data_IF_157640525474
#
_entry.id   IF_157640525474
#
_cell.length_a   1.000
_cell.length_b   1.000
_cell.length_c   1.000
_cell.angle_alpha   90.00
_cell.angle_beta   90.00
_cell.angle_gamma   90.00
#
_symmetry.space_group_name_H-M   'P 1'
#
loop_
_entity.id
_entity.type
_entity.pdbx_description
1 polymer ?
#
# COMPACT_ATOMS: atom_id res chain seq x y z
N UNK A 1 74.61 31.54 -27.62
CA UNK A 1 75.93 30.30 -27.64
C UNK A 1 75.02 29.93 -27.17
N UNK A 2 74.83 28.83 -27.70
CA UNK A 2 75.37 27.59 -28.48
C UNK A 2 74.79 26.19 -28.04
N UNK A 3 74.29 25.74 -28.32
CA UNK A 3 74.25 24.39 -29.58
C UNK A 3 73.17 23.14 -28.81
N UNK A 4 72.07 22.63 -29.43
CA UNK A 4 72.32 21.72 -30.20
C UNK A 4 72.85 20.36 -29.53
N UNK A 5 71.52 19.65 -29.55
CA UNK A 5 71.23 18.10 -30.68
C UNK A 5 70.19 17.37 -30.52
N UNK A 6 69.34 16.88 -31.01
CA UNK A 6 68.75 15.62 -31.94
C UNK A 6 69.23 14.63 -31.28
N UNK A 7 67.94 13.65 -30.72
CA UNK A 7 67.86 12.71 -31.66
C UNK A 7 66.73 11.71 -31.79
N UNK A 8 66.31 11.46 -32.45
CA UNK A 8 64.95 10.87 -33.02
C UNK A 8 65.23 9.27 -32.63
N UNK A 9 64.01 8.69 -32.15
CA UNK A 9 64.14 7.22 -31.78
C UNK A 9 62.33 6.49 -32.18
N UNK A 10 62.65 5.93 -32.94
CA UNK A 10 61.43 5.72 -33.67
C UNK A 10 59.80 4.73 -32.86
N UNK A 11 58.61 5.31 -33.39
CA UNK A 11 57.35 4.68 -32.63
C UNK A 11 57.47 2.71 -32.90
N UNK A 12 56.57 2.62 -32.37
CA UNK A 12 55.82 1.01 -32.37
C UNK A 12 55.05 0.82 -31.82
N UNK A 13 54.02 0.64 -32.51
CA UNK A 13 52.42 0.70 -32.58
C UNK A 13 52.03 -0.55 -30.96
N UNK A 14 51.54 -0.07 -30.25
CA UNK A 14 51.42 -1.31 -29.07
C UNK A 14 49.78 -1.13 -28.84
N UNK A 15 49.16 -2.21 -29.63
CA UNK A 15 47.69 -3.26 -28.96
C UNK A 15 47.17 -2.14 -28.07
N UNK A 16 45.90 -2.08 -28.89
CA UNK A 16 44.21 -1.40 -28.91
C UNK A 16 43.69 -2.64 -27.25
N UNK A 17 43.61 -1.87 -26.10
CA UNK A 17 42.58 -2.76 -25.33
C UNK A 17 41.67 -2.69 -25.78
N UNK A 18 40.54 -3.59 -25.84
CA UNK A 18 39.56 -4.40 -25.85
C UNK A 18 39.05 -3.78 -24.79
N UNK A 19 37.50 -2.90 -24.37
CA UNK A 19 36.86 -2.82 -23.30
C UNK A 19 36.40 -4.19 -22.57
N UNK A 20 36.46 -4.12 -21.66
CA UNK A 20 35.92 -5.48 -20.62
C UNK A 20 34.54 -5.28 -20.54
N UNK A 21 34.45 -6.42 -21.68
CA UNK A 21 32.63 -6.44 -20.93
C UNK A 21 32.81 -7.58 -19.83
N UNK A 22 32.01 -6.77 -19.18
CA UNK A 22 31.75 -7.42 -17.10
C UNK A 22 30.73 -6.30 -16.91
N UNK A 23 29.79 -7.07 -16.28
CA UNK A 23 28.83 -6.85 -15.19
C UNK A 23 27.17 -6.61 -15.76
N UNK A 24 26.91 -7.82 -16.29
CA UNK A 24 25.61 -7.99 -16.94
C UNK A 24 24.61 -9.58 -16.01
N UNK A 25 25.53 -9.56 -14.98
CA UNK A 25 25.15 -11.01 -14.33
C UNK A 25 24.88 -10.68 -13.00
N UNK A 26 24.79 -9.40 -12.27
CA UNK A 26 23.59 -9.07 -11.05
C UNK A 26 22.38 -8.69 -11.30
N UNK A 27 21.71 -8.52 -12.53
CA UNK A 27 20.26 -8.44 -12.29
C UNK A 27 19.56 -9.68 -12.39
N UNK A 28 19.54 -10.72 -13.34
CA UNK A 28 19.21 -11.94 -13.95
C UNK A 28 19.35 -12.53 -12.56
N UNK A 29 20.04 -12.86 -11.57
CA UNK A 29 20.27 -13.54 -10.92
C UNK A 29 18.44 -13.51 -9.56
N UNK A 30 18.07 -12.10 -9.00
CA UNK A 30 16.98 -11.76 -8.34
C UNK A 30 15.58 -11.42 -9.60
N UNK A 31 15.79 -11.48 -10.95
CA UNK A 31 14.70 -11.83 -11.72
C UNK A 31 14.04 -13.64 -11.62
N UNK A 32 14.81 -13.94 -12.02
CA UNK A 32 14.78 -15.63 -11.85
C UNK A 32 14.14 -16.23 -10.31
N UNK A 33 14.66 -15.84 -9.34
CA UNK A 33 13.87 -16.14 -8.10
C UNK A 33 12.96 -15.05 -7.71
N UNK A 34 12.81 -14.09 -8.58
CA UNK A 34 11.33 -13.63 -8.37
C UNK A 34 10.05 -14.35 -9.17
N UNK A 35 10.63 -14.95 -10.32
CA UNK A 35 9.66 -15.70 -11.12
C UNK A 35 9.63 -17.38 -10.73
N UNK A 36 10.40 -17.93 -9.86
CA UNK A 36 10.07 -19.12 -9.01
C UNK A 36 9.51 -18.86 -8.03
N UNK A 37 9.42 -17.85 -7.13
CA UNK A 37 8.30 -17.21 -5.92
C UNK A 37 7.32 -17.55 -6.92
N UNK A 38 6.78 -16.56 -7.91
CA UNK A 38 5.70 -16.42 -8.62
C UNK A 38 5.15 -17.52 -9.28
N UNK A 39 5.79 -18.70 -9.48
CA UNK A 39 5.14 -19.45 -9.93
C UNK A 39 5.24 -21.23 -8.93
N UNK A 40 5.40 -20.75 -7.80
CA UNK A 40 5.45 -22.00 -6.73
C UNK A 40 4.33 -21.48 -6.01
N UNK A 41 3.31 -20.14 -5.89
CA UNK A 41 2.08 -19.94 -5.70
C UNK A 41 1.43 -19.88 -6.47
N UNK A 42 0.82 -21.45 -6.44
CA UNK A 42 -0.35 -21.93 -7.07
C UNK A 42 -1.71 -20.68 -7.07
N UNK A 43 -2.89 -21.24 -8.30
CA UNK A 43 -4.08 -20.17 -8.35
C UNK A 43 -4.94 -19.61 -7.30
N UNK A 44 -4.12 -20.22 -5.61
CA UNK A 44 -5.08 -19.50 -4.31
C UNK A 44 -4.33 -18.54 -4.06
N UNK A 45 -3.51 -17.42 -4.83
CA UNK A 45 -3.08 -16.29 -4.02
C UNK A 45 -3.99 -15.43 -3.73
N UNK A 46 -4.34 -15.62 -2.55
CA UNK A 46 -5.29 -14.63 -2.06
C UNK A 46 -5.03 -13.34 -1.89
N UNK A 47 -4.84 -12.50 -3.32
CA UNK A 47 -4.74 -10.77 -3.01
C UNK A 47 -5.62 -10.36 -1.86
N UNK A 48 -4.59 -9.42 -1.40
CA UNK A 48 -5.37 -8.76 -0.08
C UNK A 48 -6.40 -7.96 -0.52
N UNK A 49 -7.41 -8.09 0.60
CA UNK A 49 -8.63 -6.95 0.07
C UNK A 49 -8.36 -5.35 -0.09
N UNK A 50 -9.16 -4.45 -0.25
CA UNK A 50 -8.72 -3.10 -0.39
C UNK A 50 -7.50 -2.63 0.28
N UNK A 51 -6.43 -1.95 0.36
CA UNK A 51 -5.89 -2.08 1.88
C UNK A 51 -6.16 -1.36 2.77
N UNK A 52 -6.33 -1.70 3.89
CA UNK A 52 -6.71 -0.51 4.56
C UNK A 52 -5.53 0.84 4.86
N UNK A 53 -6.23 1.79 5.07
CA UNK A 53 -5.62 2.98 5.14
C UNK A 53 -4.42 2.85 6.03
N UNK A 54 -4.01 2.03 6.72
CA UNK A 54 -2.68 2.00 7.76
C UNK A 54 -1.78 1.28 6.54
N UNK A 55 -2.36 -0.01 5.91
CA UNK A 55 -1.48 -0.43 4.92
C UNK A 55 -1.00 0.58 3.81
N UNK A 56 -1.84 1.63 3.29
CA UNK A 56 -1.35 2.72 2.58
C UNK A 56 -0.45 3.79 3.12
N UNK A 57 -0.75 3.86 4.52
CA UNK A 57 -0.25 5.08 5.21
C UNK A 57 1.70 4.06 5.46
N UNK A 58 2.02 3.13 5.89
CA UNK A 58 2.66 2.15 5.85
C UNK A 58 3.82 2.71 4.78
N UNK A 59 3.15 2.72 3.56
CA UNK A 59 4.06 2.91 2.37
C UNK A 59 4.09 4.13 1.57
N UNK A 60 3.24 5.11 1.84
CA UNK A 60 3.26 6.83 1.74
C UNK A 60 3.67 7.75 2.25
N UNK A 61 3.50 7.35 3.71
CA UNK A 61 3.24 8.34 5.07
C UNK A 61 4.95 8.37 4.92
N UNK A 62 5.29 6.97 5.60
CA UNK A 62 6.60 6.80 6.08
C UNK A 62 7.62 7.49 5.29
N UNK A 63 7.51 7.25 4.09
CA UNK A 63 8.71 7.22 3.07
C UNK A 63 8.67 9.24 2.93
N UNK A 64 7.57 9.48 3.03
CA UNK A 64 8.00 11.42 3.15
C UNK A 64 8.58 11.63 4.49
N UNK A 65 8.05 11.22 5.38
CA UNK A 65 9.06 11.60 6.50
C UNK A 65 10.73 10.96 6.55
N UNK A 66 10.99 9.87 5.59
CA UNK A 66 12.53 9.21 5.58
C UNK A 66 12.95 10.32 4.70
N UNK A 67 12.73 10.77 3.75
CA UNK A 67 12.95 11.72 2.86
C UNK A 67 13.18 13.01 3.33
N UNK A 68 12.61 13.64 4.43
CA UNK A 68 12.97 14.83 5.83
C UNK A 68 14.07 14.57 6.27
N UNK A 69 14.24 13.25 7.00
CA UNK A 69 15.53 12.91 7.19
C UNK A 69 16.62 12.51 7.15
N UNK A 70 16.57 12.14 5.79
CA UNK A 70 17.91 11.30 5.16
C UNK A 70 17.26 12.01 3.55
N UNK A 71 17.81 12.83 2.92
CA UNK A 71 17.66 13.76 2.03
C UNK A 71 18.41 13.09 0.78
N UNK A 72 19.38 11.87 1.06
CA UNK A 72 20.21 11.11 0.01
C UNK A 72 19.95 10.07 0.26
N UNK A 73 18.52 9.66 0.00
CA UNK A 73 18.27 8.52 -0.70
C UNK A 73 18.60 8.14 -1.74
N UNK A 74 18.51 6.60 -2.26
CA UNK A 74 18.97 5.91 -3.81
C UNK A 74 17.81 6.42 -4.45
N UNK A 75 18.07 6.48 -5.51
CA UNK A 75 17.08 6.21 -6.81
C UNK A 75 16.15 5.58 -6.68
N UNK A 76 16.82 3.98 -6.67
CA UNK A 76 16.04 3.06 -6.67
C UNK A 76 16.07 2.41 -4.83
N UNK A 77 14.50 1.99 -4.42
CA UNK A 77 14.46 1.24 -2.94
C UNK A 77 13.76 0.45 -3.61
N UNK A 78 14.14 -0.78 -3.02
CA UNK A 78 13.57 -2.13 -3.20
C UNK A 78 13.04 -2.49 -2.20
N UNK A 79 11.75 -3.10 -1.60
CA UNK A 79 11.66 -3.66 -0.46
C UNK A 79 10.76 -5.08 -0.72
N UNK A 80 11.23 -6.30 -0.70
CA UNK A 80 10.48 -7.73 -0.76
C UNK A 80 10.14 -8.30 0.62
N UNK A 81 9.75 -8.77 0.73
CA UNK A 81 9.22 -9.37 2.28
C UNK A 81 7.97 -10.26 2.36
N UNK A 82 7.44 -10.92 3.38
CA UNK A 82 6.35 -11.39 3.31
C UNK A 82 5.39 -11.01 4.88
N UNK A 83 4.37 -10.85 4.69
CA UNK A 83 3.01 -9.99 5.09
C UNK A 83 2.07 -11.30 5.84
N UNK A 84 1.73 -11.26 6.90
CA UNK A 84 0.42 -12.09 7.65
C UNK A 84 -0.50 -10.64 7.86
N UNK A 85 -1.85 -10.87 7.60
CA UNK A 85 -2.52 -9.90 8.23
C UNK A 85 -4.12 -10.25 8.46
N UNK A 86 -4.54 -10.13 10.07
CA UNK A 86 -5.93 -10.52 10.78
C UNK A 86 -6.58 -9.60 10.11
N UNK A 87 -7.74 -9.61 9.55
CA UNK A 87 -8.69 -8.51 9.20
C UNK A 87 -10.33 -9.36 8.80
N UNK A 88 -11.35 -8.72 9.09
CA UNK A 88 -12.64 -9.16 8.80
C UNK A 88 -12.76 -9.55 7.76
N UNK A 89 -13.85 -10.57 7.93
CA UNK A 89 -14.05 -11.11 6.18
C UNK A 89 -14.85 -10.27 4.99
N UNK A 90 -15.24 -9.29 5.49
CA UNK A 90 -15.87 -8.24 4.97
C UNK A 90 -16.34 -7.29 5.89
N UNK A 91 -16.11 -6.08 5.41
CA UNK A 91 -16.46 -4.71 6.05
C UNK A 91 -18.12 -4.79 6.99
N UNK A 92 -17.78 -4.93 8.03
CA UNK A 92 -19.15 -5.26 8.89
C UNK A 92 -19.19 -6.63 9.37
N UNK A 93 -18.26 -7.70 8.96
CA UNK A 93 -18.57 -9.05 9.59
C UNK A 93 -17.63 -9.07 11.04
N UNK A 94 -18.10 -10.11 11.74
CA UNK A 94 -17.84 -10.57 12.90
C UNK A 94 -16.40 -11.37 13.01
N UNK A 95 -16.56 -12.18 11.46
CA UNK A 95 -15.73 -13.32 11.18
C UNK A 95 -14.55 -12.76 10.97
N UNK A 96 -13.15 -13.12 11.41
CA UNK A 96 -12.22 -12.59 11.06
C UNK A 96 -11.08 -14.00 9.92
N UNK A 97 -10.65 -13.56 9.35
CA UNK A 97 -9.54 -14.50 8.71
C UNK A 97 -8.25 -13.70 8.45
N UNK A 98 -6.97 -14.78 8.61
CA UNK A 98 -6.09 -14.48 8.70
C UNK A 98 -5.79 -14.67 6.95
N UNK A 99 -5.00 -13.95 6.43
CA UNK A 99 -4.39 -13.74 4.88
C UNK A 99 -2.63 -13.87 5.65
N UNK A 100 -1.92 -14.35 3.88
CA UNK A 100 -0.48 -14.59 3.97
C UNK A 100 -0.37 -13.66 2.54
N UNK A 101 1.05 -13.42 2.57
CA UNK A 101 0.77 -12.96 1.07
C UNK A 101 2.73 -11.94 0.91
N UNK A 102 3.35 -11.90 -0.32
CA UNK A 102 4.12 -11.08 -0.47
C UNK A 102 4.44 -9.72 -0.12
N UNK A 103 4.79 -9.09 0.28
CA UNK A 103 5.32 -7.66 0.12
C UNK A 103 6.12 -7.35 -1.14
N UNK A 104 5.71 -6.56 -1.59
CA UNK A 104 6.52 -6.01 -3.06
C UNK A 104 6.33 -4.60 -2.85
N UNK A 105 7.73 -3.63 -2.84
CA UNK A 105 7.74 -2.22 -2.91
C UNK A 105 8.60 -1.91 -3.50
N UNK A 106 8.76 -0.79 -5.07
CA UNK A 106 9.74 -0.98 -5.73
C UNK A 106 9.32 0.70 -5.99
N UNK A 107 10.08 1.66 -5.63
CA UNK A 107 10.38 2.95 -5.70
C UNK A 107 11.48 3.69 -6.27
N UNK A 108 11.28 4.58 -7.47
CA UNK A 108 12.47 4.99 -8.67
C UNK A 108 12.12 6.90 -7.83
N UNK A 109 13.58 7.11 -7.42
CA UNK A 109 13.13 8.71 -7.14
C UNK A 109 12.64 9.15 -6.83
N UNK A 110 12.01 8.73 -5.92
CA UNK A 110 10.28 9.40 -5.44
C UNK A 110 9.32 10.19 -6.46
N UNK A 111 9.89 9.25 -7.82
CA UNK A 111 8.84 9.73 -8.87
C UNK A 111 7.30 9.31 -9.59
N UNK A 112 8.72 7.57 -9.66
CA UNK A 112 7.51 6.34 -9.53
C UNK A 112 7.61 5.59 -8.58
N UNK A 113 6.62 4.87 -8.44
CA UNK A 113 6.50 3.31 -7.40
C UNK A 113 5.29 2.36 -8.05
N UNK A 114 5.67 1.05 -7.43
CA UNK A 114 4.94 0.05 -7.53
C UNK A 114 5.05 -0.49 -6.44
N UNK A 115 3.73 -1.05 -5.79
CA UNK A 115 3.84 -1.46 -4.34
C UNK A 115 1.69 -2.65 -4.74
N UNK A 116 2.27 -4.05 -3.42
CA UNK A 116 0.85 -4.56 -4.05
C UNK A 116 -0.02 -3.83 -3.12
N UNK A 117 0.21 -3.22 -2.24
CA UNK A 117 -0.65 -2.12 -1.32
C UNK A 117 -1.06 -1.19 -2.06
N UNK A 118 -0.45 -0.39 -2.76
CA UNK A 118 -0.72 0.98 -3.37
C UNK A 118 -1.40 1.08 -4.74
N UNK A 119 -0.91 -0.31 -5.48
CA UNK A 119 -0.62 -0.22 -7.12
C UNK A 119 0.40 0.22 -7.58
N UNK A 120 0.34 0.62 -9.01
CA UNK A 120 1.39 1.41 -9.88
C UNK A 120 1.05 3.15 -9.61
N UNK A 121 1.86 3.36 -9.44
CA UNK A 121 1.78 5.61 -9.04
C UNK A 121 2.73 6.16 -9.39
N UNK A 122 2.44 7.50 -9.84
CA UNK A 122 3.93 8.24 -10.30
C UNK A 122 3.41 9.81 -9.08
N UNK A 123 3.91 10.41 -8.63
CA UNK A 123 3.78 11.68 -7.58
C UNK A 123 4.56 12.75 -8.79
N UNK A 124 4.12 13.26 -9.08
CA UNK A 124 3.57 14.37 -10.52
C UNK A 124 3.91 15.89 -9.62
N UNK A 125 3.68 15.95 -8.34
CA UNK A 125 4.21 17.14 -7.32
C UNK A 125 4.72 16.73 -6.61
N UNK A 126 5.92 16.62 -6.13
CA UNK A 126 6.42 16.40 -4.32
C UNK A 126 7.28 17.97 -4.33
N UNK A 127 7.94 17.31 -3.34
CA UNK A 127 8.92 18.32 -2.42
C UNK A 127 9.14 18.05 -1.15
N UNK A 128 9.96 18.59 -0.24
CA UNK A 128 10.46 17.93 1.23
C UNK A 128 9.75 17.77 1.62
N UNK A 129 8.20 18.31 1.85
CA UNK A 129 7.05 18.52 2.52
C UNK A 129 5.89 17.60 2.35
N UNK A 130 5.89 17.59 0.94
CA UNK A 130 4.84 16.96 0.59
C UNK A 130 5.02 16.66 -0.79
N UNK A 131 3.49 15.61 -1.23
CA UNK A 131 3.85 14.74 -2.64
C UNK A 131 2.38 14.64 -2.96
N UNK A 132 2.24 15.34 -4.16
CA UNK A 132 0.75 14.49 -4.82
C UNK A 132 1.18 13.56 -5.91
N UNK A 133 0.09 12.48 -6.30
CA UNK A 133 0.41 11.35 -7.19
C UNK A 133 -0.84 11.24 -7.59
N UNK A 134 -0.78 10.26 -8.53
CA UNK A 134 -1.88 9.34 -8.54
C UNK A 134 -1.39 7.64 -8.95
N UNK A 135 -2.15 7.07 -8.31
CA UNK A 135 -2.10 5.57 -8.45
C UNK A 135 -3.23 4.68 -9.30
N UNK A 136 -3.05 3.58 -9.90
CA UNK A 136 -3.53 2.54 -10.23
C UNK A 136 -3.63 0.81 -9.57
N UNK A 137 -4.91 0.69 -9.13
CA UNK A 137 -4.47 -0.38 -7.69
C UNK A 137 -6.56 -0.86 -8.32
N UNK A 138 -5.94 -2.56 -7.22
CA UNK A 138 -7.20 -3.61 -7.54
C UNK A 138 -7.92 -2.97 -6.53
N UNK A 139 -9.16 -3.16 -6.38
CA UNK A 139 -10.32 -3.43 -5.33
C UNK A 139 -10.76 -5.34 -4.92
N UNK A 140 -10.53 -5.69 -4.18
CA UNK A 140 -10.92 -7.33 -4.74
C UNK A 140 -12.34 -7.21 -4.13
N UNK A 141 -12.97 -6.61 -3.71
CA UNK A 141 -14.61 -7.34 -3.69
C UNK A 141 -14.99 -8.24 -2.42
N UNK A 142 -15.71 -8.62 -2.71
CA UNK A 142 -16.50 -9.29 -1.67
C UNK A 142 -16.80 -10.49 -1.80
N UNK A 143 -16.94 -12.19 -1.03
CA UNK A 143 -17.47 -13.22 -1.76
C UNK A 143 -18.07 -13.90 -0.84
N UNK A 144 -19.37 -14.09 -1.04
CA UNK A 144 -20.40 -14.82 -0.50
C UNK A 144 -19.76 -15.89 0.37
N UNK A 145 -18.84 -17.24 -0.02
CA UNK A 145 -18.28 -18.18 0.24
C UNK A 145 -17.94 -17.73 1.74
N UNK A 146 -17.11 -16.37 1.72
CA UNK A 146 -16.25 -16.18 3.06
C UNK A 146 -17.19 -15.94 4.38
N UNK A 147 -18.36 -15.67 4.08
CA UNK A 147 -19.24 -15.82 4.76
C UNK A 147 -20.79 -15.92 4.33
N UNK A 148 -21.29 -17.18 4.12
CA UNK A 148 -22.27 -17.55 3.68
C UNK A 148 -23.41 -17.25 4.50
N UNK A 149 -23.45 -17.74 6.01
CA UNK A 149 -24.61 -17.14 6.47
C UNK A 149 -25.10 -15.66 6.36
N UNK A 150 -24.42 -15.25 6.66
CA UNK A 150 -24.69 -14.22 6.46
C UNK A 150 -24.58 -12.69 5.00
N UNK A 151 -23.93 -13.63 3.83
CA UNK A 151 -24.27 -12.69 2.41
C UNK A 151 -25.03 -13.85 1.49
N UNK A 152 -25.25 -15.16 1.91
CA UNK A 152 -26.45 -15.90 0.32
C UNK A 152 -27.24 -15.04 0.19
N UNK A 153 -27.62 -15.41 -0.97
CA UNK A 153 -28.71 -14.68 -1.88
C UNK A 153 -28.35 -12.55 -2.01
N UNK A 154 -26.92 -11.87 -1.63
CA UNK A 154 -26.37 -11.20 -1.87
C UNK A 154 -25.59 -11.09 -2.69
N UNK A 155 -25.30 -11.94 -3.39
CA UNK A 155 -24.21 -11.98 -4.62
C UNK A 155 -22.66 -11.60 -4.28
N UNK A 156 -21.87 -12.50 -4.78
CA UNK A 156 -20.42 -11.52 -4.82
C UNK A 156 -19.94 -10.10 -5.81
N UNK A 157 -19.39 -9.29 -4.97
CA UNK A 157 -18.48 -8.30 -5.27
C UNK A 157 -17.45 -8.45 -6.13
N UNK A 158 -17.17 -8.50 -7.55
CA UNK A 158 -15.98 -9.12 -8.37
C UNK A 158 -15.34 -8.02 -8.10
N UNK A 159 -13.82 -8.11 -7.87
CA UNK A 159 -12.84 -7.33 -8.24
C UNK A 159 -12.89 -6.26 -9.15
N UNK A 160 -12.00 -5.41 -8.68
CA UNK A 160 -12.26 -4.00 -9.92
C UNK A 160 -10.89 -3.01 -9.86
N UNK A 161 -10.69 -2.92 -10.74
CA UNK A 161 -9.33 -1.61 -10.78
C UNK A 161 -10.31 -0.09 -10.26
N UNK A 162 -9.24 0.47 -9.33
CA UNK A 162 -9.17 2.02 -8.96
C UNK A 162 -8.44 2.87 -9.87
N UNK A 163 -8.55 4.11 -9.37
CA UNK A 163 -8.23 5.53 -10.10
C UNK A 163 -7.90 5.63 -8.37
N UNK A 164 -6.95 6.14 -8.21
CA UNK A 164 -6.26 6.59 -6.63
C UNK A 164 -6.23 8.21 -6.96
N UNK A 165 -6.42 9.72 -6.47
CA UNK A 165 -5.66 10.67 -7.06
C UNK A 165 -5.33 10.51 -4.96
N UNK A 166 -3.68 10.82 -4.73
CA UNK A 166 -4.07 11.29 -3.65
C UNK A 166 -2.54 12.57 -3.02
N UNK A 167 -2.62 13.13 -2.27
CA UNK A 167 -1.56 14.16 -1.45
C UNK A 167 -1.32 13.54 0.22
N UNK A 168 0.35 13.63 0.42
CA UNK A 168 0.42 13.70 1.68
C UNK A 168 1.47 14.79 1.93
N UNK A 169 1.14 15.73 3.13
CA UNK A 169 1.93 16.80 3.49
C UNK A 169 2.25 16.63 5.11
N UNK A 170 3.90 16.93 4.82
CA UNK A 170 4.55 16.64 6.71
C UNK A 170 4.59 17.79 6.99
N UNK A 171 4.26 18.50 8.41
CA UNK A 171 3.60 19.88 8.99
C UNK A 171 5.16 20.08 8.89
N UNK A 172 5.77 19.93 9.52
CA UNK A 172 7.68 20.79 10.60
C UNK A 172 8.49 19.61 10.31
N UNK A 173 9.97 19.76 10.28
CA UNK A 173 11.01 19.04 11.17
C UNK A 173 10.51 18.26 12.40
N UNK A 174 10.61 19.44 12.98
CA UNK A 174 10.41 19.73 14.59
C UNK A 174 8.73 19.48 15.11
N UNK A 175 7.76 18.91 14.16
CA UNK A 175 6.71 18.75 14.23
C UNK A 175 6.21 17.60 13.17
N UNK A 176 6.66 16.49 12.89
CA UNK A 176 6.86 15.50 11.38
C UNK A 176 4.90 15.12 12.05
N UNK A 177 4.11 15.55 11.90
CA UNK A 177 3.20 14.94 11.64
C UNK A 177 2.41 14.91 9.78
N UNK A 178 1.94 13.37 9.62
CA UNK A 178 1.69 13.49 8.94
C UNK A 178 0.28 13.56 8.25
N UNK A 179 -0.13 14.58 7.29
CA UNK A 179 -1.33 14.76 6.98
C UNK A 179 -1.63 13.90 5.62
N UNK A 180 -2.37 12.81 5.49
CA UNK A 180 -2.91 12.22 3.92
C UNK A 180 -3.76 12.35 3.56
N UNK A 181 -4.56 12.51 2.47
CA UNK A 181 -5.86 12.39 1.83
C UNK A 181 -5.53 11.72 0.33
N UNK A 182 -6.45 11.16 0.29
CA UNK A 182 -6.89 10.66 -0.47
C UNK A 182 -8.35 10.35 -1.47
N UNK A 183 -8.69 10.12 -2.64
CA UNK A 183 -10.27 9.86 -3.08
C UNK A 183 -9.48 9.06 -4.53
N UNK A 184 -10.42 7.69 -4.27
CA UNK A 184 -10.29 6.76 -5.37
C UNK A 184 -11.75 6.41 -6.12
N UNK A 185 -11.74 6.27 -7.12
CA UNK A 185 -12.63 6.03 -7.74
C UNK A 185 -12.60 4.45 -8.37
N UNK A 186 -13.67 3.69 -7.93
CA UNK A 186 -13.33 2.21 -8.74
C UNK A 186 -14.73 2.11 -9.56
N UNK A 187 -14.02 1.56 -10.39
CA UNK A 187 -14.28 1.19 -11.91
C UNK A 187 -15.16 -0.59 -12.15
N UNK A 188 -16.40 -1.04 -11.46
CA UNK A 188 -16.37 -2.03 -11.82
C UNK A 188 -16.83 -2.96 -10.43
N UNK A 189 -17.20 -3.96 -9.96
CA UNK A 189 -17.25 -4.12 -8.49
C UNK A 189 -18.26 -3.54 -8.12
N UNK A 190 -17.57 -3.44 -6.76
CA UNK A 190 -18.33 -2.24 -5.89
C UNK A 190 -18.51 -0.65 -6.69
N UNK A 191 -18.08 -0.19 -7.37
CA UNK A 191 -18.32 0.86 -8.30
C UNK A 191 -18.64 1.74 -7.40
N UNK A 192 -17.79 2.92 -7.43
CA UNK A 192 -18.28 4.37 -6.30
C UNK A 192 -17.07 4.69 -6.14
N UNK A 193 -17.09 6.05 -5.30
CA UNK A 193 -15.84 6.90 -5.00
C UNK A 193 -16.21 6.46 -3.11
N UNK A 194 -14.40 6.69 -2.69
CA UNK A 194 -13.95 6.57 -1.85
C UNK A 194 -13.29 8.07 -1.73
N UNK A 195 -13.13 8.77 -0.36
CA UNK A 195 -11.99 9.46 0.42
C UNK A 195 -11.61 9.13 1.64
N UNK A 196 -10.65 9.06 1.86
CA UNK A 196 -9.56 8.92 3.07
C UNK A 196 -9.15 9.96 3.64
N UNK A 197 -9.16 10.47 4.92
CA UNK A 197 -8.11 11.36 5.61
C UNK A 197 -7.75 10.72 6.58
N UNK A 198 -6.54 10.96 6.55
CA UNK A 198 -5.65 10.80 7.89
C UNK A 198 -4.61 11.66 8.66
N UNK A 199 -4.27 11.33 9.75
CA UNK A 199 -3.44 12.38 10.57
C UNK A 199 -2.50 11.44 11.11
N UNK A 200 -1.10 11.15 10.72
CA UNK A 200 -0.12 10.21 11.51
C UNK A 200 0.78 11.02 12.32
N UNK A 201 1.24 10.66 13.43
CA UNK A 201 2.62 11.25 14.19
C UNK A 201 3.10 10.44 15.10
N UNK A 202 4.87 10.55 15.01
CA UNK A 202 5.23 9.85 15.68
C UNK A 202 5.12 9.66 16.79
N UNK A 203 5.26 8.22 17.68
CA UNK A 203 5.12 8.44 19.05
C UNK A 203 6.42 8.84 19.88
N UNK A 204 6.56 9.12 20.92
CA UNK A 204 7.33 9.16 21.89
C UNK A 204 8.15 7.63 21.96
N UNK A 205 9.46 7.86 22.18
CA UNK A 205 10.37 6.67 21.90
C UNK A 205 10.69 5.86 20.92
N UNK A 206 10.24 7.06 19.97
CA UNK A 206 10.51 6.86 18.34
C UNK A 206 11.80 7.04 17.97
N UNK A 207 12.85 6.44 17.48
CA UNK A 207 14.56 6.12 16.87
C UNK A 207 14.87 5.78 15.57
N UNK A 208 16.02 6.15 15.20
CA UNK A 208 16.24 5.61 14.20
C UNK A 208 16.38 3.48 13.50
N UNK A 209 16.22 3.20 14.41
CA UNK A 209 16.08 1.78 14.63
C UNK A 209 14.66 1.20 14.65
N UNK A 210 14.01 2.03 15.80
CA UNK A 210 12.40 2.05 15.92
C UNK A 210 11.44 2.79 16.03
N UNK A 211 10.88 3.00 14.88
CA UNK A 211 9.75 4.01 14.39
C UNK A 211 8.36 3.59 14.57
N UNK A 212 7.66 4.56 15.80
CA UNK A 212 6.58 4.64 16.05
C UNK A 212 5.25 5.39 15.34
N UNK A 213 4.23 5.19 14.95
CA UNK A 213 3.13 5.99 14.61
C UNK A 213 2.03 5.86 15.11
N UNK A 214 1.10 6.81 15.30
CA UNK A 214 -0.39 6.53 15.49
C UNK A 214 -1.31 7.53 14.89
N UNK A 215 -2.44 7.34 14.73
CA UNK A 215 -3.73 8.44 14.74
C UNK A 215 -4.77 8.18 14.05
N UNK A 216 -5.52 9.12 13.55
CA UNK A 216 -7.06 8.92 13.04
C UNK A 216 -7.09 8.86 12.00
N UNK A 217 -8.20 8.55 11.38
CA UNK A 217 -8.25 8.23 10.34
C UNK A 217 -9.87 8.62 9.97
N UNK A 218 -10.60 8.93 8.68
CA UNK A 218 -11.52 8.80 8.23
C UNK A 218 -11.99 8.69 7.04
N UNK A 219 -13.04 7.59 6.92
CA UNK A 219 -13.26 7.55 5.25
C UNK A 219 -14.96 7.94 4.69
N UNK A 220 -15.14 8.52 3.76
CA UNK A 220 -16.30 8.65 3.40
C UNK A 220 -16.26 7.97 2.20
N UNK A 221 -17.48 7.73 1.74
CA UNK A 221 -18.03 6.76 0.43
C UNK A 221 -19.10 7.63 0.20
N UNK A 222 -19.47 7.33 -1.70
CA UNK A 222 -20.67 7.76 -2.18
C UNK A 222 -21.67 7.01 -1.96
N UNK A 223 -22.93 7.30 -1.85
CA UNK A 223 -24.39 6.44 -2.14
C UNK A 223 -23.97 5.13 -3.04
N UNK A 224 -23.01 5.20 -4.38
CA UNK A 224 -22.79 4.04 -5.18
C UNK A 224 -22.27 2.81 -4.49
N UNK A 225 -20.91 3.27 -4.07
CA UNK A 225 -20.13 2.40 -3.47
C UNK A 225 -20.85 1.77 -2.28
N UNK A 226 -21.59 2.39 -1.34
CA UNK A 226 -22.17 2.12 -0.26
C UNK A 226 -23.42 1.18 -0.25
N UNK A 227 -24.09 1.25 -1.40
CA UNK A 227 -25.47 0.57 -2.10
C UNK A 227 -24.73 -0.72 -2.04
N UNK A 228 -23.46 -0.98 -3.16
CA UNK A 228 -22.83 -2.37 -3.25
C UNK A 228 -22.27 -2.95 -2.12
N UNK A 229 -21.66 -2.65 -1.50
CA UNK A 229 -21.20 -3.04 -0.25
C UNK A 229 -22.17 -2.99 1.13
N UNK A 230 -23.36 -2.60 1.09
CA UNK A 230 -24.18 -2.77 2.44
C UNK A 230 -25.62 -2.12 2.00
N UNK A 231 -25.58 -1.73 0.87
CA UNK A 231 -27.29 -2.04 0.57
C UNK A 231 -27.81 -3.50 -0.05
N UNK A 232 -29.20 -3.65 0.23
CA UNK A 232 -29.98 -5.15 -0.13
C UNK A 232 -30.96 -4.37 -1.41
N UNK A 233 -30.90 -5.00 -2.56
CA UNK A 233 -32.07 -4.74 -3.06
C UNK A 233 -33.21 -5.41 -3.32
N UNK A 234 -34.07 -5.30 -3.54
CA UNK A 234 -35.41 -5.98 -3.74
C UNK A 234 -35.46 -7.76 -3.92
N UNK A 235 -34.15 -8.20 -5.39
CA UNK A 235 -34.21 -9.20 -5.64
C UNK A 235 -33.10 -9.39 -4.95
N UNK A 236 -32.37 -9.17 -3.87
CA UNK A 236 -31.33 -9.69 -3.03
C UNK A 236 -32.23 -10.24 -1.84
N UNK A 237 -33.27 -9.05 -1.05
CA UNK A 237 -34.37 -9.56 -0.16
C UNK A 237 -34.82 -10.47 0.06
N UNK A 238 -35.57 -10.81 -1.36
CA UNK A 238 -36.16 -12.24 -2.15
C UNK A 238 -35.03 -13.17 -1.95
N UNK A 239 -33.79 -13.04 -2.41
CA UNK A 239 -33.30 -14.44 -2.06
C UNK A 239 -32.19 -14.71 -0.88
N UNK A 240 -32.61 -14.09 -0.32
CA UNK A 240 -31.68 -13.90 1.09
C UNK A 240 -32.40 -13.78 2.63
N UNK A 241 -33.73 -13.49 2.00
CA UNK A 241 -34.56 -12.83 3.58
C UNK A 241 -34.37 -12.20 4.01
N UNK A 242 -33.55 -10.90 3.62
CA UNK A 242 -32.85 -10.25 4.68
C UNK A 242 -34.11 -8.66 4.22
N UNK A 243 -34.26 -7.64 5.07
CA UNK A 243 -34.62 -6.68 4.98
C UNK A 243 -34.07 -5.65 3.64
N UNK A 244 -35.18 -5.39 2.91
CA UNK A 244 -34.42 -4.06 1.70
C UNK A 244 -33.68 -2.89 2.58
N UNK A 245 -32.67 -2.29 2.11
CA UNK A 245 -32.31 -1.48 2.80
C UNK A 245 -31.43 -0.63 1.91
N UNK A 246 -31.63 0.66 1.51
CA UNK A 246 -31.16 1.74 0.91
C UNK A 246 -29.94 2.52 1.61
N UNK A 247 -28.94 2.99 1.06
CA UNK A 247 -27.97 3.74 1.94
C UNK A 247 -28.09 5.22 1.20
N UNK A 248 -27.48 5.82 2.28
CA UNK A 248 -27.08 7.12 1.39
C UNK A 248 -25.34 7.58 2.13
N UNK A 249 -24.77 8.45 0.47
CA UNK A 249 -23.53 8.61 0.70
C UNK A 249 -23.00 9.56 2.11
N UNK A 250 -21.63 9.22 2.24
CA UNK A 250 -21.79 9.57 3.95
C UNK A 250 -20.06 9.15 4.41
N UNK A 251 -19.64 9.60 5.84
CA UNK A 251 -19.01 8.98 6.46
C UNK A 251 -19.36 7.33 6.76
N UNK A 252 -18.46 6.76 5.66
CA UNK A 252 -18.42 5.35 6.21
C UNK A 252 -17.62 4.81 7.13
N UNK A 253 -16.73 5.24 7.90
CA UNK A 253 -15.98 5.12 9.25
C UNK A 253 -15.05 5.80 9.75
N UNK A 254 -14.70 5.39 11.03
CA UNK A 254 -13.80 6.60 11.76
C UNK A 254 -12.84 5.81 12.42
N UNK A 255 -11.72 5.69 12.05
CA UNK A 255 -10.45 4.90 12.48
C UNK A 255 -9.49 5.66 13.79
N UNK A 256 -8.67 4.52 13.96
CA UNK A 256 -7.35 5.00 14.63
C UNK A 256 -6.02 4.17 14.41
N UNK A 257 -5.04 4.39 13.95
CA UNK A 257 -4.07 3.18 13.74
C UNK A 257 -3.07 3.40 14.23
N UNK A 258 -2.17 2.80 14.21
CA UNK A 258 -0.28 2.35 15.17
C UNK A 258 0.20 1.54 14.12
N UNK A 259 1.19 2.22 14.16
CA UNK A 259 2.34 1.37 13.13
C UNK A 259 3.61 1.40 13.95
N UNK A 260 4.55 0.02 14.25
CA UNK A 260 5.61 0.21 14.71
C UNK A 260 6.38 -0.18 13.67
N UNK A 261 7.74 0.19 13.32
CA UNK A 261 8.40 -0.76 12.31
C UNK A 261 10.33 -0.86 13.37
N UNK A 262 10.39 -1.75 13.21
CA UNK A 262 11.83 -2.38 14.10
C UNK A 262 12.80 -2.78 12.59
N UNK A 263 13.80 -1.85 12.83
CA UNK A 263 15.31 -2.25 12.04
C UNK A 263 15.89 -3.05 12.88
N UNK A 264 16.13 -4.60 12.21
CA UNK A 264 17.06 -5.48 13.10
C UNK A 264 18.03 -5.59 12.54
N UNK A 265 18.74 -5.66 11.15
CA UNK A 265 19.77 -4.65 10.71
C UNK A 265 19.48 -3.93 9.43
N UNK A 266 21.02 -3.66 9.06
CA UNK A 266 20.40 -2.83 7.61
C UNK A 266 19.70 -2.59 6.47
N UNK A 267 19.41 -4.06 6.34
CA UNK A 267 18.20 -4.49 5.21
C UNK A 267 17.29 -5.02 5.80
N UNK A 268 17.05 -5.65 7.33
CA UNK A 268 16.12 -6.36 7.62
C UNK A 268 15.14 -5.44 8.57
N UNK A 269 13.67 -5.53 8.51
CA UNK A 269 13.28 -5.24 8.96
C UNK A 269 11.81 -5.59 9.23
N UNK A 270 10.92 -5.57 10.77
CA UNK A 270 10.03 -6.02 11.25
C UNK A 270 8.66 -5.35 11.13
N UNK A 271 7.93 -5.22 10.61
CA UNK A 271 6.52 -4.27 11.14
C UNK A 271 5.21 -4.90 11.54
N UNK A 272 4.95 -4.50 12.03
CA UNK A 272 3.86 -4.50 13.13
C UNK A 272 2.90 -3.44 13.06
N UNK A 273 1.03 -3.20 12.12
CA UNK A 273 0.25 -2.52 11.84
C UNK A 273 -0.87 -2.61 12.85
N UNK A 274 -1.39 -2.20 13.52
CA UNK A 274 -2.64 -2.18 14.40
C UNK A 274 -3.71 -1.23 14.37
N UNK A 275 -4.94 -1.17 13.67
CA UNK A 275 -5.73 -0.56 13.82
C UNK A 275 -7.25 -0.80 14.41
N UNK A 276 -7.97 0.02 14.68
CA UNK A 276 -9.80 -0.05 14.79
C UNK A 276 -10.37 1.02 14.28
N UNK A 277 -11.43 0.52 13.73
CA UNK A 277 -12.68 1.51 12.97
C UNK A 277 -13.71 1.30 13.62
N UNK A 278 -14.59 2.04 13.01
CA UNK A 278 -15.81 2.09 13.66
C UNK A 278 -16.74 2.66 12.37
N UNK A 279 -18.08 1.36 11.72
CA UNK A 279 -18.20 1.63 10.98
C UNK A 279 -19.69 2.97 11.44
N UNK A 280 -20.04 3.57 10.00
CA UNK A 280 -20.81 5.04 10.43
C UNK A 280 -22.07 4.78 9.62
N UNK A 281 -22.78 5.83 9.80
CA UNK A 281 -23.80 6.27 8.62
C UNK A 281 -24.57 5.09 8.41
N UNK A 282 -24.79 5.24 7.18
CA UNK A 282 -25.67 3.94 6.25
C UNK A 282 -24.68 2.20 6.62
N UNK A 283 -23.52 2.10 6.35
CA UNK A 283 -23.04 1.13 6.78
C UNK A 283 -22.69 0.43 8.14
N UNK A 284 -23.12 1.32 9.62
CA UNK A 284 -23.27 1.13 10.64
C UNK A 284 -25.02 -0.02 10.92
N UNK A 285 -25.49 0.68 9.97
CA UNK A 285 -26.94 0.43 10.12
C UNK A 285 -27.59 -0.58 9.03
N UNK A 286 -26.71 -0.78 8.38
CA UNK A 286 -27.13 -2.48 7.60
C UNK A 286 -27.09 -3.35 7.97
N UNK A 287 -28.89 -4.14 7.53
CA UNK A 287 -28.62 -5.32 7.53
C UNK A 287 -27.58 -6.72 7.45
N UNK A 288 -26.69 -6.61 7.33
CA UNK A 288 -25.50 -6.97 7.19
C UNK A 288 -24.07 -7.09 7.78
N UNK A 289 -24.39 -5.99 8.46
CA UNK A 289 -23.29 -5.36 9.77
C UNK A 289 -23.72 -6.24 10.65
N UNK A 290 -22.77 -7.14 10.92
CA UNK A 290 -23.00 -7.94 12.36
C UNK A 290 -22.08 -7.26 13.78
N UNK A 291 -20.89 -6.80 13.37
CA UNK A 291 -20.13 -5.91 14.06
C UNK A 291 -19.95 -4.66 13.81
N UNK A 292 -20.11 -3.50 14.51
CA UNK A 292 -20.27 -2.16 13.55
C UNK A 292 -17.86 -1.96 14.35
N UNK A 293 -17.64 -2.29 14.95
CA UNK A 293 -16.05 -2.14 15.44
C UNK A 293 -15.34 -2.66 14.65
N UNK A 294 -14.22 -2.65 13.63
CA UNK A 294 -13.78 -3.41 12.80
C UNK A 294 -12.32 -3.57 13.80
N UNK A 295 -11.42 -4.50 13.60
CA UNK A 295 -10.08 -4.43 14.03
C UNK A 295 -8.99 -5.25 12.89
N UNK A 296 -7.96 -4.51 12.18
CA UNK A 296 -7.07 -5.10 11.80
C UNK A 296 -5.72 -5.41 12.54
N UNK A 297 -4.96 -6.28 12.03
CA UNK A 297 -3.23 -6.32 12.57
C UNK A 297 -2.83 -7.14 11.66
N UNK A 298 -1.39 -6.50 10.97
CA UNK A 298 -0.55 -6.85 9.69
C UNK A 298 0.88 -6.88 11.13
N UNK A 299 1.08 -7.84 10.30
CA UNK A 299 2.63 -8.19 10.64
C UNK A 299 3.91 -8.27 8.95
N UNK A 300 4.45 -7.38 9.09
CA UNK A 300 5.84 -8.14 8.34
C UNK A 300 6.68 -8.55 8.49
N UNK A 301 7.72 -9.19 7.21
CA UNK A 301 9.23 -9.16 7.66
C UNK A 301 9.97 -8.63 5.68
N UNK A 302 10.52 -7.86 6.19
CA UNK A 302 11.03 -7.33 4.94
C UNK A 302 12.32 -7.06 4.98
N UNK A 303 13.08 -7.11 3.74
CA UNK A 303 14.41 -7.05 3.01
C UNK A 303 14.33 -6.31 2.11
N UNK A 304 15.23 -4.75 2.71
CA UNK A 304 15.27 -3.81 1.63
C UNK A 304 17.13 -3.64 0.87
N UNK A 305 16.73 -3.06 -0.17
CA UNK A 305 18.39 -2.75 -0.75
C UNK A 305 18.11 -1.12 -0.84
#
# INVERSE_FOLDING_TARGET
MDRYSDQNHAATPGAAALPRTGESKTIVRPLIFLALLLGALGPRVAFSQTPSPLQEWQYSGGIVLQQLFEPDLPDWRTVLGAATDLEPVYQGARAYRVRGGPVINIRYKDLAFFSLGEGLGINFLRGRYYRVGVSLGFDLGRRVPDDYPNLHGLGDIAPAPYVKLFASYVMSKDFPMVIQVDARQIMGGASGALGDFEAYMPLPGSSRSFVMFAGPSITWANHRYLQKEFGISQTQSLASGSPIFNVHGGTNSVGFGFSATRFITRHWLLNVDAAISQLRGSAANSPITESRTQKALAMSVDYHW
#
